data_IF_305050933523
#
_entry.id   IF_305050933523
#
_cell.length_a   1.000
_cell.length_b   1.000
_cell.length_c   1.000
_cell.angle_alpha   90.00
_cell.angle_beta   90.00
_cell.angle_gamma   90.00
#
_symmetry.space_group_name_H-M   'P 1'
#
loop_
_entity.id
_entity.type
_entity.pdbx_description
1 polymer ?
#
# COMPACT_ATOMS: atom_id res chain seq x y z
N UNK A 1 -76.34 -56.62 42.51
CA UNK A 1 -75.31 -56.97 42.19
C UNK A 1 -74.61 -56.40 41.76
N UNK A 2 -73.53 -55.68 41.07
CA UNK A 2 -72.98 -55.41 40.05
C UNK A 2 -73.66 -53.87 39.27
N UNK A 3 -72.79 -53.18 40.42
CA UNK A 3 -71.40 -52.28 40.78
C UNK A 3 -71.65 -51.34 38.94
N UNK A 4 -72.06 -50.11 39.37
CA UNK A 4 -71.52 -48.92 38.96
C UNK A 4 -70.17 -48.33 38.49
N UNK A 5 -69.08 -48.62 37.61
CA UNK A 5 -67.95 -47.74 38.18
C UNK A 5 -68.00 -46.45 37.87
N UNK A 6 -67.30 -46.05 38.81
CA UNK A 6 -67.31 -44.30 39.32
C UNK A 6 -66.32 -43.61 37.87
N UNK A 7 -66.00 -42.75 37.47
CA UNK A 7 -65.32 -41.86 37.10
C UNK A 7 -64.62 -41.56 38.05
N UNK A 8 -62.95 -41.68 37.77
CA UNK A 8 -62.57 -41.20 38.89
C UNK A 8 -61.17 -40.56 37.58
N UNK A 9 -61.48 -39.06 37.91
CA UNK A 9 -60.60 -38.05 38.24
C UNK A 9 -59.78 -37.52 36.54
N UNK A 10 -59.89 -36.28 35.89
CA UNK A 10 -59.27 -36.14 35.19
C UNK A 10 -57.51 -35.37 36.02
N UNK A 11 -56.67 -36.29 36.21
CA UNK A 11 -55.46 -35.79 36.16
C UNK A 11 -54.55 -34.92 35.26
N UNK A 12 -54.98 -33.84 35.66
CA UNK A 12 -53.89 -31.94 35.07
C UNK A 12 -52.95 -32.93 35.52
N UNK A 13 -51.85 -33.19 34.72
CA UNK A 13 -50.29 -33.20 35.24
C UNK A 13 -49.85 -31.59 34.71
N UNK A 14 -49.59 -31.27 35.97
CA UNK A 14 -48.54 -29.81 36.20
C UNK A 14 -47.55 -29.98 34.64
N UNK A 15 -48.25 -28.76 33.85
CA UNK A 15 -47.15 -28.40 32.87
C UNK A 15 -46.09 -28.25 33.66
N UNK A 16 -44.77 -28.84 33.89
CA UNK A 16 -43.43 -28.39 34.04
C UNK A 16 -42.73 -27.40 32.80
N UNK A 17 -42.68 -25.90 33.22
CA UNK A 17 -42.06 -25.20 32.15
C UNK A 17 -40.83 -25.79 31.63
N UNK A 18 -40.62 -26.64 30.88
CA UNK A 18 -38.84 -26.72 30.80
C UNK A 18 -38.35 -25.80 29.56
N UNK A 19 -37.52 -24.89 30.30
CA UNK A 19 -36.72 -23.83 29.93
C UNK A 19 -35.81 -24.08 29.04
N UNK A 20 -36.31 -24.60 28.02
CA UNK A 20 -35.86 -25.11 26.75
C UNK A 20 -35.19 -23.50 25.63
N UNK A 21 -36.21 -22.64 25.74
CA UNK A 21 -36.05 -21.42 25.29
C UNK A 21 -34.81 -20.83 25.41
N UNK A 22 -34.60 -20.57 26.85
CA UNK A 22 -33.37 -19.47 26.64
C UNK A 22 -32.40 -19.84 26.90
N UNK A 23 -31.45 -21.35 26.98
CA UNK A 23 -30.77 -22.37 26.26
C UNK A 23 -30.22 -21.79 25.03
N UNK A 24 -31.37 -22.06 24.38
CA UNK A 24 -31.20 -22.02 22.43
C UNK A 24 -30.75 -20.94 22.31
N UNK A 25 -31.28 -19.35 22.73
CA UNK A 25 -31.01 -18.09 22.62
C UNK A 25 -29.20 -17.87 23.13
N UNK A 26 -29.46 -18.35 24.12
CA UNK A 26 -27.58 -17.73 25.10
C UNK A 26 -26.86 -18.69 24.17
N UNK A 27 -26.89 -20.20 23.72
CA UNK A 27 -26.28 -20.38 22.56
C UNK A 27 -26.06 -20.06 21.30
N UNK A 28 -27.16 -19.65 20.78
CA UNK A 28 -27.04 -18.86 19.66
C UNK A 28 -26.53 -16.96 19.88
N UNK A 29 -26.70 -16.93 20.51
CA UNK A 29 -25.50 -15.28 21.20
C UNK A 29 -24.70 -15.55 21.21
N UNK A 30 -24.00 -16.79 21.80
CA UNK A 30 -22.40 -17.18 22.18
C UNK A 30 -21.87 -17.38 20.33
N UNK A 31 -22.81 -18.34 20.36
CA UNK A 31 -21.80 -18.52 18.39
C UNK A 31 -22.06 -17.48 17.62
N UNK A 32 -22.86 -16.83 17.62
CA UNK A 32 -23.30 -15.65 16.68
C UNK A 32 -22.19 -14.50 17.33
N UNK A 33 -22.19 -14.03 18.89
CA UNK A 33 -21.28 -13.42 19.30
C UNK A 33 -19.63 -14.16 18.51
N UNK A 34 -19.17 -15.26 18.68
CA UNK A 34 -18.20 -15.94 18.51
C UNK A 34 -17.89 -15.69 17.62
N UNK A 35 -18.87 -15.86 16.39
CA UNK A 35 -18.63 -15.79 14.93
C UNK A 35 -18.01 -14.13 14.51
N UNK A 36 -18.92 -13.18 15.19
CA UNK A 36 -18.68 -11.89 14.74
C UNK A 36 -17.15 -12.03 15.45
N UNK A 37 -16.83 -12.05 16.43
CA UNK A 37 -15.37 -11.91 16.92
C UNK A 37 -14.15 -12.28 16.09
N UNK A 38 -14.67 -13.82 15.53
CA UNK A 38 -13.76 -14.60 14.87
C UNK A 38 -13.69 -13.48 13.19
N UNK A 39 -15.07 -13.48 12.72
CA UNK A 39 -15.03 -12.66 11.14
C UNK A 39 -14.58 -11.33 11.73
N UNK A 40 -14.88 -10.57 12.62
CA UNK A 40 -14.29 -8.92 12.93
C UNK A 40 -12.95 -9.29 12.91
N UNK A 41 -12.87 -10.11 14.10
CA UNK A 41 -10.98 -9.44 14.50
C UNK A 41 -10.17 -10.46 13.59
N UNK A 42 -10.53 -11.81 13.07
CA UNK A 42 -9.65 -11.77 12.15
C UNK A 42 -9.81 -10.97 11.01
N UNK A 43 -10.90 -10.23 10.66
CA UNK A 43 -10.49 -9.33 9.43
C UNK A 43 -9.91 -8.10 9.67
N UNK A 44 -10.14 -7.63 11.15
CA UNK A 44 -9.26 -6.70 11.68
C UNK A 44 -7.93 -6.93 11.56
N UNK A 45 -7.56 -7.88 12.12
CA UNK A 45 -6.13 -8.51 12.25
C UNK A 45 -5.74 -8.85 10.53
N UNK A 46 -5.83 -9.24 9.58
CA UNK A 46 -5.48 -8.86 8.32
C UNK A 46 -5.24 -7.75 8.21
N UNK A 47 -6.12 -6.81 8.53
CA UNK A 47 -6.36 -5.45 7.76
C UNK A 47 -4.96 -4.70 8.03
N UNK A 48 -4.74 -4.65 9.80
CA UNK A 48 -3.70 -4.78 10.39
C UNK A 48 -2.91 -4.92 9.72
N UNK A 49 -2.16 -6.31 9.64
CA UNK A 49 -1.13 -6.58 8.54
C UNK A 49 -0.66 -5.92 7.87
N UNK A 50 -1.44 -5.49 6.67
CA UNK A 50 -1.18 -4.76 5.60
C UNK A 50 -1.25 -3.44 5.67
N UNK A 51 -1.58 -3.30 7.29
CA UNK A 51 -1.36 -1.78 7.45
C UNK A 51 0.29 -0.97 7.00
N UNK A 52 0.74 -0.02 6.24
CA UNK A 52 1.73 -0.17 6.28
C UNK A 52 2.82 1.45 7.75
N UNK A 53 3.22 1.07 8.26
CA UNK A 53 3.77 1.56 8.51
C UNK A 53 4.74 3.74 8.13
N UNK A 54 3.99 4.27 8.91
CA UNK A 54 4.39 5.39 8.22
C UNK A 54 4.92 6.41 9.07
N UNK A 55 6.10 6.67 8.65
CA UNK A 55 6.96 7.56 8.70
C UNK A 55 7.39 8.97 8.15
N UNK A 56 7.34 9.95 9.30
CA UNK A 56 7.56 11.83 9.07
C UNK A 56 8.23 12.41 9.06
N UNK A 57 9.65 12.01 9.82
CA UNK A 57 10.56 12.58 10.36
C UNK A 57 11.91 12.04 9.16
N UNK A 58 12.57 13.64 9.07
CA UNK A 58 13.18 13.27 7.88
C UNK A 58 14.05 12.28 8.23
N UNK A 59 14.65 11.94 9.09
CA UNK A 59 16.25 10.56 9.07
C UNK A 59 15.11 9.41 9.11
N UNK A 60 14.34 9.25 9.70
CA UNK A 60 13.61 7.83 9.10
C UNK A 60 13.38 7.72 7.38
N UNK A 61 13.05 8.88 7.27
CA UNK A 61 12.86 8.79 5.08
C UNK A 61 14.34 8.34 4.76
N UNK A 62 14.84 9.19 4.75
CA UNK A 62 16.33 8.59 4.76
C UNK A 62 17.04 7.28 4.94
N UNK A 63 16.52 6.80 5.82
CA UNK A 63 16.99 5.51 6.15
C UNK A 63 16.20 4.24 5.55
N UNK A 64 14.99 4.43 5.65
CA UNK A 64 13.74 4.30 3.99
C UNK A 64 14.28 3.64 2.79
N UNK A 65 14.77 5.35 2.57
CA UNK A 65 15.63 5.80 1.06
C UNK A 65 16.42 4.59 0.82
N UNK A 66 17.62 4.47 1.95
CA UNK A 66 18.62 3.55 1.66
C UNK A 66 18.86 2.24 2.09
N UNK A 67 17.50 1.69 2.44
CA UNK A 67 17.22 0.28 2.35
C UNK A 67 16.84 0.01 1.37
N UNK A 68 16.06 1.16 0.66
CA UNK A 68 15.33 1.09 -0.91
C UNK A 68 16.66 0.64 -2.18
N UNK A 69 17.78 1.80 -2.08
CA UNK A 69 18.63 2.13 -2.89
C UNK A 69 19.45 3.43 -2.44
N UNK A 70 20.62 3.37 -2.45
CA UNK A 70 21.57 4.36 -2.62
C UNK A 70 21.22 5.62 -3.72
N UNK A 71 20.78 6.79 -2.79
CA UNK A 71 20.26 7.85 -3.93
C UNK A 71 21.00 9.40 -3.37
N UNK A 72 21.32 9.94 -3.82
CA UNK A 72 21.88 11.29 -3.63
C UNK A 72 20.89 12.00 -3.49
N UNK A 73 19.70 12.46 -2.99
CA UNK A 73 18.90 13.34 -3.21
C UNK A 73 19.23 15.00 -3.45
N UNK A 74 18.94 15.73 -4.31
CA UNK A 74 19.05 17.16 -4.84
C UNK A 74 18.92 17.92 -3.25
N UNK A 75 19.67 18.76 -3.04
CA UNK A 75 19.37 19.77 -1.69
C UNK A 75 17.77 20.48 -1.93
N UNK A 76 17.58 20.83 -3.21
CA UNK A 76 16.09 21.33 -3.26
C UNK A 76 14.66 20.43 -3.19
N UNK A 77 15.18 18.80 -2.89
CA UNK A 77 13.86 18.07 -2.65
C UNK A 77 14.35 17.70 -1.12
N UNK A 78 12.74 18.06 -0.14
CA UNK A 78 12.76 17.79 1.73
C UNK A 78 11.97 16.46 0.99
N UNK A 79 12.49 15.60 2.40
CA UNK A 79 12.00 14.47 2.97
C UNK A 79 10.50 14.77 3.35
N UNK A 80 9.34 14.19 3.09
CA UNK A 80 7.99 14.31 3.29
C UNK A 80 7.48 13.13 4.49
N UNK A 81 7.43 11.70 3.40
CA UNK A 81 6.78 10.66 3.81
C UNK A 81 7.73 9.33 3.28
N UNK A 82 7.85 8.67 4.48
CA UNK A 82 8.11 7.09 4.05
C UNK A 82 7.04 6.25 4.49
N UNK A 83 7.00 4.94 3.70
CA UNK A 83 5.91 3.94 4.27
C UNK A 83 6.67 2.73 4.14
N UNK A 84 6.40 1.99 5.02
CA UNK A 84 7.09 -0.09 4.83
C UNK A 84 5.93 -0.75 5.75
N UNK A 85 5.86 -1.72 5.11
CA UNK A 85 5.06 -2.59 5.24
C UNK A 85 5.59 -3.87 5.38
N UNK A 86 5.71 -4.92 5.86
CA UNK A 86 6.71 -6.05 5.40
C UNK A 86 6.13 -7.12 7.04
N UNK A 87 5.09 -7.72 5.95
CA UNK A 87 4.56 -9.33 6.03
C UNK A 87 4.83 -10.12 5.05
N UNK A 88 4.69 -11.37 5.33
CA UNK A 88 4.51 -12.98 4.49
C UNK A 88 4.91 -12.73 3.27
N UNK A 89 3.75 -11.83 2.86
CA UNK A 89 3.61 -12.14 1.60
C UNK A 89 4.19 -10.98 0.82
N UNK A 90 4.12 -9.66 0.83
CA UNK A 90 4.51 -8.48 0.57
C UNK A 90 5.32 -7.68 1.35
N UNK A 91 6.88 -7.15 0.93
CA UNK A 91 7.45 -6.14 1.14
C UNK A 91 6.73 -5.19 0.24
N UNK A 92 6.84 -4.36 0.91
CA UNK A 92 6.97 -2.75 0.05
C UNK A 92 7.52 -1.42 1.12
N UNK A 93 8.56 -0.63 0.45
CA UNK A 93 8.72 0.30 1.03
C UNK A 93 8.28 1.78 -0.12
N UNK A 94 8.38 2.92 0.67
CA UNK A 94 8.17 3.61 -0.32
C UNK A 94 8.88 4.92 0.37
N UNK A 95 9.33 6.04 -0.04
CA UNK A 95 9.57 7.52 0.66
C UNK A 95 9.40 8.39 -0.55
N UNK A 96 8.92 9.29 -0.26
CA UNK A 96 8.09 10.92 -1.14
C UNK A 96 9.49 11.66 -0.33
N UNK A 97 10.11 12.52 -1.47
CA UNK A 97 10.49 13.68 -1.34
C UNK A 97 9.53 14.67 -2.27
N UNK A 98 9.90 16.36 -1.27
CA UNK A 98 9.29 17.54 -2.25
C UNK A 98 9.71 18.29 -2.55
N UNK A 99 9.82 18.87 -3.46
CA UNK A 99 10.17 20.55 -3.66
C UNK A 99 9.89 21.16 -2.83
N UNK A 100 10.56 21.94 -2.09
CA UNK A 100 10.48 22.84 -1.21
C UNK A 100 9.63 23.97 -1.40
N UNK A 101 9.44 24.42 -2.43
CA UNK A 101 8.17 25.53 -3.15
C UNK A 101 7.11 24.44 -3.71
N UNK A 102 7.18 23.10 -3.21
CA UNK A 102 5.64 22.31 -3.91
C UNK A 102 5.84 22.28 -5.36
N UNK A 103 6.58 22.62 -5.94
CA UNK A 103 6.94 22.71 -7.45
C UNK A 103 7.32 21.30 -7.95
N UNK A 104 7.01 20.08 -7.33
CA UNK A 104 7.18 18.61 -7.58
C UNK A 104 7.45 17.70 -6.51
N UNK A 105 7.84 16.58 -7.07
CA UNK A 105 7.67 15.10 -6.31
C UNK A 105 8.83 14.67 -6.33
N UNK A 106 9.62 13.97 -6.23
CA UNK A 106 10.86 12.07 -5.87
C UNK A 106 9.47 11.47 -5.27
N UNK A 107 9.47 10.33 -5.76
CA UNK A 107 8.78 8.96 -5.51
C UNK A 107 10.16 7.74 -5.40
N UNK A 108 10.30 7.10 -4.84
CA UNK A 108 11.02 6.26 -5.02
C UNK A 108 10.61 4.58 -3.76
N UNK A 109 10.27 3.85 -4.79
CA UNK A 109 8.98 2.68 -4.25
C UNK A 109 9.92 1.19 -4.55
N UNK A 110 9.83 0.42 -3.83
CA UNK A 110 10.61 -0.97 -3.79
C UNK A 110 9.35 -1.94 -3.25
N UNK A 111 8.87 -2.74 -3.97
CA UNK A 111 8.39 -4.18 -3.55
C UNK A 111 8.76 -5.40 -4.15
N UNK A 112 8.59 -6.22 -3.56
CA UNK A 112 9.07 -7.89 -3.34
C UNK A 112 7.26 -8.69 -2.60
N UNK A 113 7.24 -9.50 -3.78
CA UNK A 113 6.03 -10.18 -3.72
C UNK A 113 6.85 -11.75 -3.09
N UNK A 114 6.57 -12.24 -1.52
CA UNK A 114 7.34 -13.11 -0.88
C UNK A 114 6.61 -14.67 -1.99
N UNK A 115 5.62 -14.83 -2.15
CA UNK A 115 4.63 -15.54 -2.13
C UNK A 115 4.69 -16.35 -3.66
N UNK A 116 5.06 -17.08 -4.42
CA UNK A 116 5.66 -17.35 -5.33
C UNK A 116 6.39 -16.69 -6.32
N UNK A 117 7.73 -16.69 -7.29
CA UNK A 117 8.98 -16.22 -7.56
C UNK A 117 7.92 -15.99 -8.86
N UNK A 118 6.88 -14.37 -8.61
CA UNK A 118 6.76 -13.64 -10.01
C UNK A 118 7.18 -12.14 -10.01
N UNK A 119 8.26 -12.10 -10.42
CA UNK A 119 8.68 -10.53 -11.08
C UNK A 119 7.73 -9.64 -11.52
N UNK A 120 6.94 -10.44 -12.49
CA UNK A 120 5.50 -9.64 -12.81
C UNK A 120 4.52 -9.52 -12.22
N UNK A 121 4.68 -10.04 -10.98
CA UNK A 121 3.48 -9.28 -9.80
C UNK A 121 4.43 -8.35 -9.07
N UNK A 122 5.30 -8.65 -8.71
CA UNK A 122 6.56 -7.23 -8.54
C UNK A 122 5.77 -5.73 -8.67
N UNK A 123 6.19 -6.11 -10.45
CA UNK A 123 6.39 -4.84 -11.62
C UNK A 123 4.67 -4.46 -11.66
N UNK A 124 3.81 -5.18 -11.24
CA UNK A 124 2.27 -4.71 -11.57
C UNK A 124 1.91 -4.60 -10.35
N UNK A 125 2.16 -4.86 -8.85
CA UNK A 125 2.28 -4.12 -8.06
C UNK A 125 2.52 -2.70 -7.76
N UNK A 126 3.76 -2.33 -8.45
CA UNK A 126 4.50 -0.96 -8.65
C UNK A 126 3.22 -0.27 -9.48
N UNK A 127 3.16 -1.02 -10.68
CA UNK A 127 2.01 -0.15 -11.49
C UNK A 127 0.95 0.60 -10.51
N UNK A 128 0.55 -0.37 -9.78
CA UNK A 128 -0.19 0.06 -9.15
C UNK A 128 -0.37 1.06 -8.21
N UNK A 129 1.06 0.64 -7.58
CA UNK A 129 0.92 1.96 -6.66
C UNK A 129 1.68 3.28 -7.03
N UNK A 130 2.32 3.34 -8.34
CA UNK A 130 2.60 4.15 -9.08
C UNK A 130 1.44 5.46 -9.57
N UNK A 131 0.07 4.58 -9.67
CA UNK A 131 -1.28 5.09 -9.67
C UNK A 131 -2.10 5.51 -8.68
N UNK A 132 -2.06 5.53 -7.60
CA UNK A 132 -1.97 5.66 -5.88
C UNK A 132 -1.42 6.77 -5.86
N UNK A 133 -2.45 7.88 -5.66
CA UNK A 133 -2.54 9.03 -5.21
C UNK A 133 -2.70 9.76 -3.60
N UNK A 134 -2.14 8.31 -3.27
CA UNK A 134 -1.87 8.45 -1.29
C UNK A 134 -0.85 8.69 -1.30
N UNK A 135 0.62 8.54 -2.12
CA UNK A 135 1.98 9.04 -1.90
C UNK A 135 2.42 10.48 -2.20
N UNK A 136 1.59 11.64 -2.63
CA UNK A 136 2.01 12.84 -3.28
C UNK A 136 1.82 12.37 -4.59
N UNK A 137 1.20 14.20 -4.74
CA UNK A 137 0.57 14.09 -6.36
C UNK A 137 1.68 14.46 -7.55
N UNK A 138 1.65 13.24 -7.97
CA UNK A 138 2.10 12.95 -9.43
C UNK A 138 1.04 13.52 -10.02
N UNK A 139 1.30 14.51 -11.04
CA UNK A 139 0.29 15.10 -11.94
C UNK A 139 -0.01 13.75 -12.98
N UNK A 140 -0.98 13.67 -14.01
CA UNK A 140 -1.05 13.22 -15.02
C UNK A 140 -0.69 14.07 -16.07
N UNK A 141 0.36 13.48 -16.85
CA UNK A 141 0.53 15.02 -18.02
C UNK A 141 0.01 13.79 -18.97
N UNK A 142 -0.62 15.02 -20.20
CA UNK A 142 -0.17 15.06 -21.38
C UNK A 142 0.97 15.44 -22.01
N UNK A 143 1.83 14.11 -21.99
CA UNK A 143 2.74 14.04 -22.84
C UNK A 143 3.20 14.33 -24.43
N UNK A 144 4.28 15.47 -24.44
CA UNK A 144 4.08 16.07 -25.81
C UNK A 144 5.41 15.32 -26.00
N UNK A 145 6.44 15.13 -25.04
CA UNK A 145 7.93 14.67 -25.93
C UNK A 145 8.22 13.50 -24.58
N UNK A 146 8.41 12.41 -25.38
CA UNK A 146 9.22 11.37 -24.83
C UNK A 146 10.54 10.97 -24.97
N UNK A 147 11.42 10.55 -24.12
CA UNK A 147 12.91 10.06 -24.63
C UNK A 147 13.52 9.19 -23.73
N UNK A 148 13.60 7.91 -24.12
CA UNK A 148 14.28 6.95 -23.53
C UNK A 148 16.03 7.28 -22.97
N UNK A 149 16.32 7.24 -22.29
CA UNK A 149 18.20 6.99 -21.75
C UNK A 149 18.23 6.12 -20.78
N UNK A 150 19.67 5.31 -21.11
CA UNK A 150 20.06 4.55 -20.60
C UNK A 150 21.39 4.67 -19.44
N UNK A 151 20.79 4.13 -18.31
CA UNK A 151 21.64 4.24 -16.99
C UNK A 151 22.24 3.15 -16.91
N UNK A 152 23.86 3.56 -16.32
CA UNK A 152 24.34 2.02 -15.49
C UNK A 152 23.83 2.51 -14.07
N UNK A 153 22.95 0.99 -13.67
CA UNK A 153 22.62 1.10 -11.97
C UNK A 153 22.78 -0.89 -11.88
N UNK A 154 23.62 -0.85 -10.88
CA UNK A 154 24.06 -2.28 -10.40
C UNK A 154 25.01 -3.01 -11.38
N UNK A 155 25.59 -2.26 -12.15
CA UNK A 155 26.33 -2.63 -13.73
C UNK A 155 25.27 -3.13 -14.67
N UNK A 156 23.82 -3.37 -14.62
CA UNK A 156 23.30 -3.31 -15.72
C UNK A 156 22.30 -2.14 -15.94
N UNK A 157 22.17 -2.17 -17.62
CA UNK A 157 21.60 -0.98 -18.39
C UNK A 157 20.48 -1.24 -18.07
N UNK A 158 19.64 -0.15 -17.40
CA UNK A 158 18.26 -0.12 -17.31
C UNK A 158 17.89 1.79 -17.86
N UNK A 159 16.70 1.50 -18.49
CA UNK A 159 15.99 2.21 -19.63
C UNK A 159 15.14 3.68 -18.39
N UNK A 160 15.67 4.58 -18.36
CA UNK A 160 14.78 5.73 -17.67
C UNK A 160 14.05 6.37 -18.78
N UNK A 161 12.45 6.90 -18.25
CA UNK A 161 11.90 7.64 -19.54
C UNK A 161 11.72 9.02 -19.04
N UNK A 162 12.26 10.14 -20.43
CA UNK A 162 12.03 11.47 -19.84
C UNK A 162 10.44 11.43 -20.57
N UNK A 163 9.60 12.43 -20.09
CA UNK A 163 8.32 12.53 -20.25
C UNK A 163 7.93 14.17 -20.20
N UNK A 164 8.32 14.62 -20.99
CA UNK A 164 7.80 16.36 -21.06
C UNK A 164 6.21 16.58 -21.45
N UNK A 165 5.56 17.16 -20.87
CA UNK A 165 4.10 17.58 -21.17
C UNK A 165 3.74 18.27 -20.50
N UNK A 166 2.44 18.36 -20.08
CA UNK A 166 1.16 19.36 -19.44
C UNK A 166 0.44 18.41 -18.46
N UNK A 167 0.20 18.83 -17.15
CA UNK A 167 -0.62 18.43 -16.28
C UNK A 167 -2.38 19.09 -17.05
N UNK A 168 -2.64 17.73 -16.97
CA UNK A 168 -4.02 17.96 -17.39
C UNK A 168 -5.72 18.64 -16.73
N UNK A 169 -4.65 18.89 -15.39
CA UNK A 169 -5.82 19.76 -14.57
C UNK A 169 -5.12 21.25 -14.42
N UNK A 170 -4.12 21.15 -14.72
CA UNK A 170 -3.71 22.78 -14.48
C UNK A 170 -3.20 23.40 -15.53
N UNK A 171 -2.82 22.83 -17.32
CA UNK A 171 -2.07 22.89 -18.10
C UNK A 171 -0.51 23.56 -17.67
N UNK A 172 0.26 23.96 -16.08
CA UNK A 172 1.30 23.70 -15.99
C UNK A 172 2.31 22.92 -16.99
N UNK A 173 3.16 23.29 -17.41
CA UNK A 173 4.41 21.87 -17.96
C UNK A 173 5.29 21.42 -16.29
N UNK A 174 5.25 20.25 -17.03
CA UNK A 174 6.39 19.62 -15.52
C UNK A 174 7.33 18.64 -17.14
N UNK A 175 8.23 17.96 -16.08
CA UNK A 175 8.98 17.04 -16.93
C UNK A 175 8.88 15.89 -15.75
N UNK A 176 9.17 14.67 -16.42
CA UNK A 176 9.40 13.63 -15.39
C UNK A 176 10.18 12.48 -16.04
N UNK A 177 10.97 12.11 -15.19
CA UNK A 177 11.79 10.70 -15.34
C UNK A 177 11.44 9.72 -14.68
N UNK A 178 11.13 8.54 -15.27
CA UNK A 178 10.35 7.45 -14.46
C UNK A 178 11.62 6.07 -15.15
N UNK A 179 11.43 5.36 -14.36
CA UNK A 179 12.55 4.26 -14.34
C UNK A 179 12.42 2.97 -13.37
N UNK A 180 12.16 1.79 -13.81
CA UNK A 180 12.06 0.47 -13.10
C UNK A 180 13.80 0.00 -12.88
N UNK A 181 14.27 -0.33 -11.53
CA UNK A 181 15.42 -1.06 -11.53
C UNK A 181 15.20 -2.26 -10.35
N UNK A 182 16.47 -2.59 -10.47
CA UNK A 182 16.73 -3.71 -8.74
C UNK A 182 17.06 -2.90 -7.81
N UNK A 183 16.19 -2.78 -6.56
CA UNK A 183 16.35 -2.14 -5.60
C UNK A 183 17.21 -3.34 -4.71
N UNK A 184 17.61 -3.04 -3.90
CA UNK A 184 18.37 -3.83 -2.81
C UNK A 184 17.48 -5.13 -2.47
N UNK A 185 16.25 -4.83 -2.27
CA UNK A 185 15.20 -5.85 -1.51
C UNK A 185 14.34 -6.66 -2.73
N UNK A 186 14.19 -5.92 -3.66
CA UNK A 186 13.04 -6.09 -4.70
C UNK A 186 13.00 -5.25 -5.95
N UNK A 187 12.14 -5.20 -6.93
CA UNK A 187 11.40 -4.20 -7.56
C UNK A 187 11.82 -2.69 -6.95
N UNK A 188 12.27 -1.70 -7.84
CA UNK A 188 12.26 -0.41 -7.62
C UNK A 188 11.66 0.35 -8.54
N UNK A 189 11.01 1.35 -8.65
CA UNK A 189 10.42 2.66 -8.86
C UNK A 189 11.26 3.60 -8.50
N UNK A 190 11.28 4.64 -9.51
CA UNK A 190 12.01 6.01 -9.09
C UNK A 190 10.75 6.59 -10.12
N UNK A 191 10.13 7.33 -9.68
CA UNK A 191 9.58 8.79 -10.52
C UNK A 191 9.85 10.08 -10.17
N UNK A 192 10.47 11.15 -10.46
CA UNK A 192 10.61 12.30 -10.46
C UNK A 192 9.87 13.20 -11.45
N UNK A 193 9.38 14.07 -10.75
CA UNK A 193 8.42 14.80 -11.77
C UNK A 193 8.43 16.49 -11.07
N UNK A 194 9.30 17.36 -11.49
CA UNK A 194 9.46 18.58 -11.30
C UNK A 194 8.49 19.80 -12.20
N UNK A 195 7.90 20.54 -12.07
CA UNK A 195 7.80 21.56 -13.35
C UNK A 195 9.41 21.80 -13.97
N UNK A 196 8.60 22.20 -15.38
CA UNK A 196 9.73 22.73 -16.28
C UNK A 196 10.36 23.75 -15.80
N UNK A 197 10.00 24.94 -15.00
CA UNK A 197 11.14 26.25 -14.53
C UNK A 197 11.95 25.19 -13.89
N UNK A 198 11.72 24.64 -12.63
CA UNK A 198 13.31 24.40 -11.26
C UNK A 198 13.42 22.76 -12.41
N UNK A 199 13.60 22.59 -13.31
CA UNK A 199 14.45 21.30 -13.89
C UNK A 199 15.33 21.56 -14.14
N UNK A 200 16.37 21.10 -13.59
CA UNK A 200 17.76 21.06 -13.29
C UNK A 200 18.24 19.68 -13.68
N UNK A 201 18.56 20.15 -15.52
CA UNK A 201 19.09 18.19 -15.91
C UNK A 201 20.07 17.84 -15.61
N UNK A 202 21.24 18.77 -14.97
CA UNK A 202 22.44 18.33 -14.22
C UNK A 202 22.17 17.49 -12.84
N UNK A 203 21.27 18.24 -12.14
CA UNK A 203 21.00 17.65 -10.60
C UNK A 203 20.38 16.44 -10.92
N UNK A 204 19.27 16.47 -11.55
CA UNK A 204 18.65 15.24 -12.34
C UNK A 204 19.80 13.70 -12.87
N UNK A 205 20.13 14.09 -13.69
CA UNK A 205 21.31 13.29 -14.07
C UNK A 205 22.16 12.55 -13.06
N UNK A 206 22.64 13.70 -12.11
CA UNK A 206 23.74 13.23 -10.87
C UNK A 206 23.05 12.32 -10.36
N UNK A 207 21.39 12.86 -9.65
CA UNK A 207 20.35 12.04 -9.04
C UNK A 207 20.71 9.99 -9.32
N UNK A 208 20.36 10.28 -10.81
CA UNK A 208 20.05 9.25 -11.18
C UNK A 208 21.48 7.93 -11.65
N UNK A 209 22.60 8.90 -12.05
CA UNK A 209 23.84 8.55 -11.41
C UNK A 209 24.21 8.01 -10.28
N UNK A 210 23.65 8.39 -9.10
CA UNK A 210 23.54 7.83 -8.02
C UNK A 210 23.23 6.61 -7.49
N UNK A 211 22.39 6.41 -8.77
CA UNK A 211 21.56 5.07 -8.08
C UNK A 211 22.98 4.24 -8.31
N UNK A 212 23.78 3.09 -7.29
CA UNK A 212 24.51 2.42 -7.52
C UNK A 212 24.14 0.53 -7.17
#
# INVERSE_FOLDING_TARGET
MMDVPAEPAQLFAPHTPRGCGCRSVILLGLLGGMLFLICGGACGFLVYLFTPSVFTTAEEVVLIQQEIAPLAVPAFLEPVLAQKLDNPLVTLRQCVYRHQEGRGVLRLMETKVKFGEDEAGARQMLDQLSQDKTGGEIHRLEVSRSETREFIIQQESVPFRFDEGRDLSSATRYRQVSGDFRGKNGWARLILQLEEEVWDEDAVTALLNSLK
#
